data_IF_635635863970
#
_entry.id   IF_635635863970
#
_cell.length_a   1.000
_cell.length_b   1.000
_cell.length_c   1.000
_cell.angle_alpha   90.00
_cell.angle_beta   90.00
_cell.angle_gamma   90.00
#
_symmetry.space_group_name_H-M   'P 1'
#
loop_
_entity.id
_entity.type
_entity.pdbx_description
1 polymer ?
#
# COMPACT_ATOMS: atom_id res chain seq x y z
N UNK A 1 0.11 -2.22 -4.20
CA UNK A 1 0.05 -1.57 -3.42
C UNK A 1 -0.20 0.22 -4.29
N UNK A 2 -1.10 0.47 -4.19
CA UNK A 2 -1.49 1.96 -4.57
C UNK A 2 -1.02 3.22 -3.23
N UNK A 3 -0.58 4.07 -3.57
CA UNK A 3 -0.64 5.73 -2.57
C UNK A 3 -1.94 6.37 -2.96
N UNK A 4 -2.51 6.96 -2.20
CA UNK A 4 -3.60 8.17 -2.21
C UNK A 4 -3.56 8.78 -1.31
N UNK A 5 -4.23 9.57 -1.59
CA UNK A 5 -4.79 10.78 -0.27
C UNK A 5 -6.38 10.53 0.06
N UNK A 6 -6.65 10.49 1.00
CA UNK A 6 -8.63 10.27 1.63
C UNK A 6 -8.58 11.52 2.59
N UNK A 7 -10.15 11.79 2.76
CA UNK A 7 -10.47 12.54 3.90
C UNK A 7 -11.05 11.60 4.73
N UNK A 8 -10.60 12.16 5.90
CA UNK A 8 -11.02 11.12 6.83
C UNK A 8 -11.67 12.01 8.27
N UNK A 9 -12.86 11.63 8.51
CA UNK A 9 -13.45 11.78 9.55
C UNK A 9 -13.50 11.13 11.15
N UNK A 10 -12.89 12.24 12.25
CA UNK A 10 -12.55 11.35 13.92
C UNK A 10 -14.12 11.71 14.35
N UNK A 11 -14.00 11.05 15.86
CA UNK A 11 -15.48 10.73 16.12
C UNK A 11 -16.13 12.04 16.93
N UNK A 12 -15.00 12.85 16.87
CA UNK A 12 -15.07 14.30 17.26
C UNK A 12 -15.97 15.41 16.07
N UNK A 13 -16.06 15.05 15.04
CA UNK A 13 -16.84 15.55 13.58
C UNK A 13 -15.47 16.14 12.72
N UNK A 14 -13.87 16.15 13.00
CA UNK A 14 -12.77 16.77 12.45
C UNK A 14 -12.68 16.14 11.12
N UNK A 15 -12.30 16.83 10.10
CA UNK A 15 -11.69 16.31 9.02
C UNK A 15 -10.38 16.61 8.77
N UNK A 16 -9.93 15.25 8.34
CA UNK A 16 -8.39 15.47 8.32
C UNK A 16 -8.21 14.52 6.60
N UNK A 17 -7.37 15.30 6.38
CA UNK A 17 -6.73 14.59 4.72
C UNK A 17 -5.32 13.39 5.33
N UNK A 18 -5.24 12.69 5.23
CA UNK A 18 -4.20 11.65 5.06
C UNK A 18 -3.83 10.20 3.91
N UNK A 19 -2.87 10.20 4.43
CA UNK A 19 -2.24 9.11 3.17
C UNK A 19 -2.92 8.14 3.44
N UNK A 20 -3.28 7.29 2.33
CA UNK A 20 -4.11 6.04 2.66
C UNK A 20 -3.38 5.15 1.10
N UNK A 21 -3.13 3.44 2.01
CA UNK A 21 -2.06 2.27 1.25
C UNK A 21 -3.36 1.49 0.77
N UNK A 22 -3.55 1.31 -0.02
CA UNK A 22 -4.26 0.61 -0.27
C UNK A 22 -3.84 -0.62 -1.78
N UNK A 23 -4.39 -1.57 -1.06
CA UNK A 23 -4.60 -2.80 -2.50
C UNK A 23 -4.81 -3.08 -3.82
N UNK A 24 -4.67 -3.62 -4.82
CA UNK A 24 -5.38 -3.48 -5.95
C UNK A 24 -6.61 -3.35 -6.18
N UNK A 25 -7.29 -3.97 -5.27
CA UNK A 25 -8.75 -4.47 -4.90
C UNK A 25 -9.65 -3.03 -4.18
N UNK A 26 -8.81 -2.21 -3.90
CA UNK A 26 -9.40 -1.06 -3.01
C UNK A 26 -9.22 -1.27 -1.34
N UNK A 27 -8.61 -2.24 -1.28
CA UNK A 27 -8.51 -2.68 0.11
C UNK A 27 -7.49 -2.41 0.91
N UNK A 28 -7.94 -0.99 2.08
CA UNK A 28 -6.95 -0.48 2.78
C UNK A 28 -5.65 -1.32 3.37
N UNK A 29 -5.02 -1.00 3.29
CA UNK A 29 -4.07 -2.21 4.43
C UNK A 29 -3.44 -0.80 5.38
N UNK A 30 -3.27 0.31 5.16
CA UNK A 30 -2.76 0.95 6.17
C UNK A 30 -2.91 2.40 5.91
N UNK A 31 -2.93 3.55 6.95
CA UNK A 31 -3.07 4.82 6.38
C UNK A 31 -2.27 5.54 7.59
N UNK A 32 -1.68 6.97 7.12
CA UNK A 32 -1.15 8.05 7.78
C UNK A 32 -1.73 8.55 9.03
N UNK A 33 -0.98 7.82 9.91
CA UNK A 33 -1.64 8.60 11.45
C UNK A 33 -1.43 10.03 12.02
N UNK A 34 -0.51 10.76 10.83
CA UNK A 34 -0.44 12.57 11.44
C UNK A 34 -0.94 12.23 9.96
N UNK A 35 -1.82 13.88 10.10
CA UNK A 35 -2.80 14.36 9.04
C UNK A 35 -1.43 15.04 8.03
N UNK A 36 -1.72 15.20 6.64
CA UNK A 36 -0.85 15.56 5.89
C UNK A 36 -1.28 17.07 6.01
N UNK A 37 0.04 18.17 5.74
CA UNK A 37 0.38 19.19 5.81
C UNK A 37 0.68 19.71 4.64
N UNK A 38 -0.43 20.75 3.71
CA UNK A 38 0.18 21.61 2.19
C UNK A 38 1.49 21.80 2.58
N UNK A 39 2.66 21.04 2.19
CA UNK A 39 4.02 21.97 1.92
C UNK A 39 4.42 21.51 1.12
N UNK A 40 5.39 22.15 0.27
CA UNK A 40 6.32 21.54 -0.89
C UNK A 40 7.58 22.31 -0.71
N UNK A 41 8.38 22.36 -1.62
CA UNK A 41 10.09 22.53 -2.11
C UNK A 41 9.81 23.96 -3.19
N UNK A 42 8.67 23.65 -3.86
CA UNK A 42 8.49 23.97 -5.36
C UNK A 42 6.85 24.91 -5.48
N UNK A 43 6.95 25.60 -5.95
CA UNK A 43 4.96 26.03 -6.09
C UNK A 43 4.32 24.80 -7.16
N UNK A 44 5.09 23.96 -7.98
CA UNK A 44 4.69 23.45 -9.02
C UNK A 44 4.19 21.86 -7.70
N UNK A 45 5.13 21.83 -6.90
CA UNK A 45 4.95 20.49 -6.10
C UNK A 45 3.59 20.68 -4.89
N UNK A 46 3.27 22.42 -4.63
CA UNK A 46 1.92 22.66 -3.82
C UNK A 46 1.15 22.58 -4.59
N UNK A 47 0.96 23.10 -5.96
CA UNK A 47 0.35 22.61 -6.88
C UNK A 47 -0.46 21.20 -6.86
N UNK A 48 0.55 20.26 -7.20
CA UNK A 48 0.21 18.92 -7.31
C UNK A 48 -0.30 18.58 -6.25
N UNK A 49 0.04 18.76 -4.74
CA UNK A 49 -0.70 18.36 -3.93
C UNK A 49 -2.30 18.98 -3.78
N UNK A 50 -2.07 20.20 -4.14
CA UNK A 50 -3.24 20.47 -3.51
C UNK A 50 -4.75 20.13 -5.19
N UNK A 51 -3.92 19.65 -6.06
CA UNK A 51 -4.86 18.79 -7.20
C UNK A 51 -4.92 17.53 -6.81
N UNK A 52 -4.14 16.87 -5.83
CA UNK A 52 -4.55 15.49 -4.95
C UNK A 52 -5.49 15.49 -3.62
N UNK A 53 -5.04 16.54 -3.30
CA UNK A 53 -6.22 16.84 -2.13
C UNK A 53 -7.55 17.02 -3.00
N UNK A 54 -7.54 17.97 -3.80
CA UNK A 54 -8.81 17.76 -4.96
C UNK A 54 -10.08 16.73 -5.05
N UNK A 55 -8.75 15.83 -5.36
CA UNK A 55 -9.13 14.67 -5.74
C UNK A 55 -10.08 13.72 -4.56
N UNK A 56 -9.41 13.58 -4.09
CA UNK A 56 -9.55 12.98 -2.46
C UNK A 56 -11.04 13.57 -1.47
N UNK A 57 -11.27 14.72 -1.69
CA UNK A 57 -12.47 16.12 -1.75
C UNK A 57 -13.64 14.55 -2.62
N UNK A 58 -13.20 14.12 -3.87
CA UNK A 58 -14.08 13.75 -4.82
C UNK A 58 -14.63 12.29 -4.55
N UNK A 59 -13.87 11.75 -3.33
CA UNK A 59 -14.11 10.41 -2.91
C UNK A 59 -14.68 10.32 -1.85
N UNK A 60 -15.08 9.27 -1.02
CA UNK A 60 -16.02 9.02 -0.36
C UNK A 60 -15.58 9.21 1.34
N UNK A 61 -15.48 10.10 2.25
CA UNK A 61 -15.00 10.22 3.35
C UNK A 61 -14.94 8.79 4.11
N UNK A 62 -13.99 8.55 4.65
CA UNK A 62 -13.69 7.93 5.44
C UNK A 62 -13.98 7.60 7.24
N UNK A 63 -14.60 7.23 8.01
CA UNK A 63 -14.09 7.12 9.68
C UNK A 63 -12.63 6.35 10.11
N UNK A 64 -12.60 7.11 10.57
CA UNK A 64 -10.69 6.24 11.31
C UNK A 64 -11.33 5.25 12.42
N UNK A 65 -12.51 5.38 12.94
CA UNK A 65 -12.79 4.36 13.96
C UNK A 65 -13.09 3.30 13.19
N UNK A 66 -13.56 3.49 11.80
CA UNK A 66 -14.00 2.28 11.01
C UNK A 66 -12.87 1.85 10.58
N UNK A 67 -11.91 2.36 10.41
CA UNK A 67 -10.54 1.79 9.09
C UNK A 67 -9.51 1.37 10.49
N UNK A 68 -9.94 2.05 11.64
CA UNK A 68 -8.93 1.25 12.85
C UNK A 68 -9.40 0.06 13.26
N UNK A 69 -10.67 -0.32 13.56
CA UNK A 69 -11.39 -1.42 13.32
C UNK A 69 -11.23 -2.64 12.26
N UNK A 70 -11.16 -2.25 11.61
CA UNK A 70 -10.80 -2.85 10.29
C UNK A 70 -9.56 -3.43 10.34
N UNK A 71 -8.56 -3.19 10.32
CA UNK A 71 -7.44 -2.96 10.39
C UNK A 71 -6.61 -3.76 11.91
N UNK A 72 -7.40 -3.80 13.05
CA UNK A 72 -7.24 -4.49 13.94
C UNK A 72 -7.78 -5.78 14.02
N UNK A 73 -9.01 -6.03 13.06
CA UNK A 73 -9.62 -7.12 13.07
C UNK A 73 -7.88 -7.97 12.41
N UNK A 74 -7.44 -9.04 13.12
CA UNK A 74 -6.64 -9.77 12.52
C UNK A 74 -7.06 -10.43 11.41
N UNK A 75 -6.44 -10.37 10.26
CA UNK A 75 -6.84 -10.60 9.13
C UNK A 75 -7.20 -12.14 9.13
N UNK A 76 -8.48 -12.55 8.88
CA UNK A 76 -8.49 -13.91 8.98
C UNK A 76 -7.56 -14.70 7.65
N UNK A 77 -6.12 -15.14 8.54
CA UNK A 77 -5.60 -15.51 7.44
C UNK A 77 -6.36 -16.96 6.45
N UNK A 78 -6.90 -16.53 5.98
CA UNK A 78 -6.51 -17.22 4.57
C UNK A 78 -5.29 -17.66 4.28
N UNK A 79 -4.88 -18.95 5.04
CA UNK A 79 -4.00 -19.39 4.81
C UNK A 79 -3.86 -19.69 2.86
N UNK A 80 -3.29 -18.79 2.94
CA UNK A 80 -2.87 -18.88 1.34
C UNK A 80 -1.29 -19.88 1.64
N UNK A 81 -1.59 -21.01 1.15
CA UNK A 81 -1.09 -22.28 1.43
C UNK A 81 0.80 -21.63 0.86
N UNK A 82 1.61 -21.94 2.37
CA UNK A 82 2.62 -21.35 1.94
C UNK A 82 3.20 -21.47 0.18
N UNK A 83 3.76 -20.35 -0.29
CA UNK A 83 4.16 -20.48 -1.61
C UNK A 83 5.09 -21.16 -1.15
N UNK A 84 5.96 -22.41 -1.83
CA UNK A 84 6.79 -23.06 -1.47
C UNK A 84 8.21 -22.20 -1.47
N UNK A 85 8.54 -22.14 -0.79
CA UNK A 85 9.88 -21.05 -0.01
C UNK A 85 11.24 -21.91 -0.44
N UNK A 86 11.21 -22.19 -2.02
CA UNK A 86 12.67 -23.19 -2.48
C UNK A 86 13.56 -22.95 -1.51
N UNK A 87 14.34 -23.49 -0.91
CA UNK A 87 15.53 -22.61 -0.37
C UNK A 87 16.46 -22.72 -1.10
N UNK A 88 17.55 -21.58 -0.73
CA UNK A 88 18.31 -21.09 -2.07
C UNK A 88 19.00 -21.94 -2.54
N UNK A 89 19.61 -23.32 -2.14
CA UNK A 89 20.35 -24.35 -2.41
C UNK A 89 19.59 -24.87 -3.30
N UNK A 90 18.24 -24.95 -3.61
CA UNK A 90 17.28 -25.85 -4.06
C UNK A 90 17.61 -24.82 -5.69
N UNK A 91 17.67 -23.71 -5.91
CA UNK A 91 18.05 -22.88 -6.66
C UNK A 91 19.30 -23.10 -7.54
N UNK A 92 20.14 -23.03 -6.62
CA UNK A 92 21.41 -22.84 -6.98
C UNK A 92 21.87 -24.78 -7.72
N UNK A 93 21.21 -25.54 -7.54
CA UNK A 93 21.23 -26.84 -7.94
C UNK A 93 20.65 -27.00 -8.97
N UNK A 94 19.63 -26.66 -9.66
CA UNK A 94 18.80 -26.28 -10.87
C UNK A 94 19.54 -25.39 -11.89
N UNK A 95 20.28 -24.04 -11.38
CA UNK A 95 20.66 -23.22 -12.12
C UNK A 95 22.07 -24.23 -12.44
N UNK A 96 22.97 -24.84 -11.75
CA UNK A 96 24.56 -25.69 -11.63
C UNK A 96 23.94 -26.93 -12.69
N UNK A 97 22.33 -27.60 -12.78
CA UNK A 97 22.20 -28.62 -14.07
C UNK A 97 21.63 -28.29 -15.59
N UNK A 98 21.62 -27.03 -15.51
CA UNK A 98 21.40 -26.06 -16.90
C UNK A 98 22.65 -25.63 -17.36
N UNK A 99 24.06 -25.86 -16.90
CA UNK A 99 25.14 -25.50 -17.26
C UNK A 99 26.77 -26.37 -18.11
N UNK A 100 25.30 -27.96 -18.41
CA UNK A 100 26.17 -28.43 -19.30
C UNK A 100 25.05 -29.47 -19.55
N UNK A 101 24.85 -29.25 -21.30
CA UNK A 101 26.07 -29.31 -22.12
C UNK A 101 25.91 -28.20 -23.37
N UNK A 102 27.23 -28.30 -24.23
CA UNK A 102 27.44 -28.50 -25.28
C UNK A 102 28.76 -27.92 -25.68
N UNK A 103 29.98 -28.74 -25.62
CA UNK A 103 31.23 -28.96 -26.04
C UNK A 103 30.79 -30.18 -27.26
N UNK A 104 30.85 -29.56 -28.68
CA UNK A 104 31.32 -30.64 -29.81
C UNK A 104 30.46 -29.43 -31.03
N UNK A 105 32.25 -29.28 -31.54
CA UNK A 105 32.69 -29.19 -33.21
C UNK A 105 33.86 -29.16 -33.45
#
# INVERSE_FOLDING_TARGET
>A
MIWTYRVFCDKEGRYSIREVFCERDGTIINYGKTPVVLAGASIAELMQLAQWFKEAFDLPVLSLEEIDAQLAKPAAKESLAHGRRTPLDQVMAELAADADPVSQS
#
